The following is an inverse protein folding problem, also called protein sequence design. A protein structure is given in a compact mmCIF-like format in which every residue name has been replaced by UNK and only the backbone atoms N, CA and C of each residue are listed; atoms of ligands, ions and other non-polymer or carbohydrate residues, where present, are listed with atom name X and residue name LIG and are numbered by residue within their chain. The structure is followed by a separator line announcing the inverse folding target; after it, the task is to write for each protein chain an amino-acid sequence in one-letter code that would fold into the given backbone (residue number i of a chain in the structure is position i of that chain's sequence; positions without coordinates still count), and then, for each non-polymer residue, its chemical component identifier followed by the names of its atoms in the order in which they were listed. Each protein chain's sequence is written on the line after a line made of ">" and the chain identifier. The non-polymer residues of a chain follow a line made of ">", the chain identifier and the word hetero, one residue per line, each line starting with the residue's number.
data_IF_845282472666
#
_entry.id   IF_845282472666
#
_cell.length_a   1.000
_cell.length_b   1.000
_cell.length_c   1.000
_cell.angle_alpha   90.00
_cell.angle_beta   90.00
_cell.angle_gamma   90.00
#
_symmetry.space_group_name_H-M   'P 1'
#
loop_
_entity.id
_entity.type
_entity.pdbx_description
1 polymer ?
#
# COMPACT_ATOMS: atom_id res chain seq x y z
N UNK A 1 -24.95 -4.90 -9.25
CA UNK A 1 -24.30 -4.14 -10.12
C UNK A 1 -23.24 -3.87 -9.04
N UNK A 2 -22.55 -3.42 -8.72
CA UNK A 2 -21.55 -3.16 -7.58
C UNK A 2 -20.33 -1.95 -8.66
N UNK A 3 -20.49 -1.03 -9.07
CA UNK A 3 -19.19 -0.49 -9.55
C UNK A 3 -18.17 -0.22 -7.95
N UNK A 4 -18.40 -0.20 -7.19
CA UNK A 4 -17.71 0.17 -6.10
C UNK A 4 -17.03 -1.04 -5.62
N UNK A 5 -17.27 -2.12 -6.37
CA UNK A 5 -16.41 -3.06 -6.36
C UNK A 5 -14.85 -2.94 -7.22
N UNK A 6 -14.54 -2.48 -8.17
CA UNK A 6 -13.72 -2.16 -8.36
C UNK A 6 -13.20 -1.11 -8.00
N UNK A 7 -13.40 -0.41 -7.18
CA UNK A 7 -12.03 0.99 -6.84
C UNK A 7 -11.64 0.09 -5.63
N UNK A 8 -10.28 0.94 -4.96
CA UNK A 8 -9.47 0.65 -3.97
C UNK A 8 -10.70 1.00 -2.64
N UNK A 9 -10.25 0.91 -2.01
CA UNK A 9 -11.17 1.46 -0.81
C UNK A 9 -9.83 1.92 -0.10
N UNK A 10 -9.25 3.07 -0.13
CA UNK A 10 -8.25 3.62 0.40
C UNK A 10 -8.58 3.79 2.27
N UNK A 11 -9.11 3.95 3.02
CA UNK A 11 -9.65 3.69 3.73
C UNK A 11 -9.13 2.50 4.38
N UNK A 12 -9.19 1.52 3.88
CA UNK A 12 -8.93 -0.08 4.21
C UNK A 12 -7.12 0.10 4.18
N UNK A 13 -7.04 0.20 2.85
CA UNK A 13 -5.54 0.30 2.77
C UNK A 13 -5.00 0.81 3.77
N UNK A 14 -4.85 2.08 4.15
CA UNK A 14 -4.25 2.81 5.71
C UNK A 14 -4.27 2.32 6.58
N UNK A 15 -5.93 1.54 7.10
CA UNK A 15 -5.92 1.19 8.18
C UNK A 15 -5.19 -0.10 8.08
N UNK A 16 -4.81 -1.07 7.31
CA UNK A 16 -4.00 -2.02 6.75
C UNK A 16 -2.51 -1.93 6.93
N UNK A 17 -2.36 -0.53 6.32
CA UNK A 17 -1.08 -0.85 6.64
C UNK A 17 -0.80 -0.20 7.99
N UNK A 18 -1.64 0.31 8.90
CA UNK A 18 -1.13 1.29 9.91
C UNK A 18 -0.62 0.32 10.64
N UNK A 19 -0.47 -0.84 10.83
CA UNK A 19 -0.14 -1.88 12.09
C UNK A 19 1.39 -2.30 11.65
N UNK A 20 2.42 -2.67 12.26
CA UNK A 20 3.85 -2.91 12.14
C UNK A 20 3.80 -4.40 11.67
N UNK A 21 2.53 -5.22 12.29
CA UNK A 21 2.94 -6.89 11.97
C UNK A 21 2.37 -6.88 10.69
N UNK A 22 1.30 -6.08 10.42
CA UNK A 22 0.43 -6.22 9.33
C UNK A 22 1.58 -5.65 7.93
N UNK A 23 2.15 -4.52 7.99
CA UNK A 23 3.68 -4.23 7.24
C UNK A 23 4.71 -5.55 6.90
N UNK A 24 5.04 -5.82 8.50
CA UNK A 24 6.12 -7.06 8.55
C UNK A 24 5.52 -8.59 7.81
N UNK A 25 4.43 -8.71 7.46
CA UNK A 25 3.64 -9.64 6.80
C UNK A 25 3.58 -9.31 5.61
N UNK A 26 3.29 -8.53 4.97
CA UNK A 26 3.25 -7.48 3.38
C UNK A 26 4.96 -7.94 3.09
N UNK A 27 5.98 -7.40 3.83
CA UNK A 27 7.56 -7.32 3.43
C UNK A 27 7.90 -8.78 3.13
N UNK A 28 7.52 -9.79 4.05
CA UNK A 28 7.23 -11.48 4.08
C UNK A 28 7.13 -11.90 2.50
N UNK A 29 5.81 -11.44 2.30
CA UNK A 29 5.13 -12.15 0.78
C UNK A 29 5.72 -11.26 -0.38
N UNK A 30 6.38 -9.91 -0.01
CA UNK A 30 7.07 -9.37 -1.38
C UNK A 30 8.58 -9.68 -1.30
N UNK A 31 9.51 -10.60 -0.29
CA UNK A 31 10.31 -11.48 -0.35
C UNK A 31 9.97 -12.85 -0.70
N UNK A 32 8.86 -13.37 -0.72
CA UNK A 32 8.69 -14.93 -1.18
C UNK A 32 7.26 -14.80 -1.43
N UNK A 33 6.99 -14.70 -2.59
CA UNK A 33 5.01 -14.52 -2.37
C UNK A 33 4.52 -16.14 -2.45
N UNK A 34 3.55 -16.69 -2.33
CA UNK A 34 2.97 -17.74 -2.07
C UNK A 34 2.80 -18.25 -1.24
N UNK A 35 2.82 -17.61 0.14
CA UNK A 35 3.29 -18.63 1.39
C UNK A 35 1.93 -19.04 1.67
N UNK A 36 2.04 -19.92 2.26
CA UNK A 36 1.22 -20.35 3.30
C UNK A 36 1.04 -20.20 4.44
N UNK A 37 -0.12 -20.32 5.09
CA UNK A 37 -0.54 -19.65 6.63
C UNK A 37 1.05 -20.41 7.54
N UNK A 38 1.11 -21.22 7.92
CA UNK A 38 2.20 -21.94 8.48
C UNK A 38 3.88 -21.34 8.13
N UNK A 39 4.08 -21.34 6.61
CA UNK A 39 5.47 -20.58 6.50
C UNK A 39 5.57 -18.92 7.10
N UNK A 40 4.25 -18.19 7.14
CA UNK A 40 4.41 -17.10 7.31
C UNK A 40 4.91 -16.71 8.79
N UNK A 41 3.73 -17.83 9.59
CA UNK A 41 3.97 -17.93 11.17
C UNK A 41 5.25 -18.51 11.23
N UNK A 42 5.86 -18.61 10.74
CA UNK A 42 7.61 -18.98 11.11
C UNK A 42 8.08 -17.94 10.99
N UNK A 43 8.00 -17.09 10.81
CA UNK A 43 8.47 -15.53 10.34
C UNK A 43 8.03 -14.59 11.33
N UNK A 44 7.44 -14.94 11.97
CA UNK A 44 6.51 -13.65 12.47
C UNK A 44 6.39 -13.98 13.74
N UNK A 45 7.23 -13.16 14.92
CA UNK A 45 6.85 -13.59 16.00
C UNK A 45 5.52 -13.19 17.14
N UNK A 46 4.90 -13.50 16.55
CA UNK A 46 3.32 -13.39 17.11
C UNK A 46 2.47 -15.10 16.60
N UNK A 47 0.84 -15.05 17.81
CA UNK A 47 0.21 -16.16 17.57
C UNK A 47 -0.05 -16.47 15.99
N UNK A 48 -0.32 -17.64 15.50
CA UNK A 48 -1.33 -18.19 14.85
C UNK A 48 -2.35 -17.45 14.55
N UNK A 49 -3.05 -17.24 16.07
CA UNK A 49 -4.73 -16.34 15.71
C UNK A 49 -4.01 -15.09 15.36
N UNK A 50 -2.93 -14.32 15.31
CA UNK A 50 -2.57 -12.96 15.19
C UNK A 50 -2.43 -12.75 13.89
N UNK A 51 -1.70 -13.97 13.69
CA UNK A 51 -1.18 -13.58 12.28
C UNK A 51 -2.83 -13.85 11.16
N UNK A 52 -3.50 -15.04 11.14
CA UNK A 52 -4.98 -15.25 10.72
C UNK A 52 -5.81 -13.82 10.60
N UNK A 53 -5.50 -13.12 11.71
CA UNK A 53 -6.65 -11.79 11.86
C UNK A 53 -5.07 -11.12 10.98
N UNK A 54 -4.61 -10.85 11.21
CA UNK A 54 -3.83 -9.72 10.35
C UNK A 54 -3.83 -9.78 9.03
N UNK A 55 -4.03 -11.48 8.70
CA UNK A 55 -3.81 -11.48 6.93
C UNK A 55 -5.45 -11.11 6.65
N UNK A 56 -6.68 -11.76 7.61
CA UNK A 56 -8.09 -11.30 6.74
C UNK A 56 -8.26 -10.03 6.95
N UNK A 57 -7.54 -8.89 7.60
CA UNK A 57 -7.61 -7.65 7.09
C UNK A 57 -6.76 -7.38 5.88
N UNK A 58 -6.16 -7.82 6.09
CA UNK A 58 -5.07 -7.32 4.67
C UNK A 58 -5.72 -8.01 3.13
N UNK A 59 -6.71 -8.76 3.73
CA UNK A 59 -7.47 -9.75 2.21
C UNK A 59 -8.79 -8.81 2.07
N UNK A 60 -9.06 -8.32 3.28
CA UNK A 60 -10.16 -7.12 3.11
C UNK A 60 -9.69 -5.88 2.60
N UNK A 61 -9.10 -5.42 2.71
CA UNK A 61 -8.04 -3.83 1.81
C UNK A 61 -7.91 -4.65 0.33
N UNK A 62 -7.62 -6.06 0.18
CA UNK A 62 -7.14 -6.39 -1.13
C UNK A 62 -5.34 -6.37 -1.60
N UNK A 63 -4.97 -6.29 -0.45
CA UNK A 63 -3.12 -6.41 -0.52
C UNK A 63 -2.46 -7.91 -0.74
N UNK A 64 -3.72 -8.55 0.47
CA UNK A 64 -3.54 -10.25 -0.07
C UNK A 64 -4.20 -10.67 -1.10
N UNK A 65 -4.24 -11.48 -1.94
CA UNK A 65 -4.89 -12.23 -2.48
C UNK A 65 -4.65 -13.81 -2.56
N UNK A 66 -5.86 -14.35 -1.96
CA UNK A 66 -5.37 -16.26 -1.41
C UNK A 66 -5.38 -17.16 -3.31
N UNK A 67 -4.99 -17.79 -3.48
CA UNK A 67 -4.89 -18.90 -4.55
C UNK A 67 -4.95 -20.56 -3.88
N UNK A 68 -6.00 -20.81 -4.18
CA UNK A 68 -6.02 -22.43 -3.90
C UNK A 68 -4.83 -23.32 -4.66
N UNK A 69 -4.00 -24.34 -3.81
CA UNK A 69 -3.10 -25.03 -4.80
C UNK A 69 -3.40 -26.23 -4.01
N UNK A 70 -4.27 -27.27 -4.65
CA UNK A 70 -4.82 -28.67 -3.93
C UNK A 70 -5.23 -27.57 -3.09
N UNK A 71 -4.52 -28.43 -1.55
CA UNK A 71 -5.43 -28.44 -0.49
C UNK A 71 -4.95 -27.02 0.52
N UNK A 72 -3.54 -26.38 -0.35
CA UNK A 72 -2.83 -25.24 0.52
C UNK A 72 -3.37 -24.10 -0.18
N UNK A 73 -4.07 -23.19 0.60
CA UNK A 73 -4.15 -21.99 0.57
C UNK A 73 -2.58 -20.79 0.44
N UNK A 74 -2.93 -20.20 -0.72
CA UNK A 74 -1.70 -19.75 -0.63
C UNK A 74 -1.58 -17.91 -0.91
N UNK A 75 -1.01 -17.59 -0.26
CA UNK A 75 -1.13 -16.41 -0.04
C UNK A 75 -0.04 -15.02 -0.92
N UNK A 76 -0.58 -14.23 -1.33
CA UNK A 76 -0.16 -13.32 -2.41
C UNK A 76 -0.24 -12.13 -2.65
N UNK A 77 1.31 -11.69 -2.24
CA UNK A 77 1.12 -9.79 -1.90
C UNK A 77 0.03 -9.41 -3.30
N UNK A 78 -0.53 -8.25 -3.01
CA UNK A 78 -1.11 -7.68 -4.57
C UNK A 78 -1.16 -5.92 -4.07
N UNK A 79 -0.40 -5.45 -5.17
CA UNK A 79 0.37 -4.15 -5.05
C UNK A 79 -0.94 -3.47 -5.38
N UNK A 80 -2.02 -3.78 -6.61
CA UNK A 80 -2.36 -3.08 -6.94
C UNK A 80 -3.14 -1.85 -5.98
N UNK A 81 -3.94 -2.38 -5.04
CA UNK A 81 -4.43 -1.14 -4.22
C UNK A 81 -3.49 -0.19 -3.41
N UNK A 82 -2.37 -0.49 -3.24
CA UNK A 82 -1.49 0.54 -2.77
C UNK A 82 -0.80 1.41 -3.52
N UNK A 83 -0.49 0.86 -4.99
CA UNK A 83 -0.46 1.70 -6.29
C UNK A 83 -1.63 2.62 -6.23
N UNK A 84 -2.65 2.45 -6.20
CA UNK A 84 -3.62 3.25 -6.57
C UNK A 84 -3.82 4.39 -4.86
N UNK A 85 -3.41 4.03 -3.73
CA UNK A 85 -3.21 4.88 -2.85
C UNK A 85 -2.18 5.76 -3.21
N UNK A 86 -1.12 5.22 -3.45
CA UNK A 86 0.22 6.07 -3.53
C UNK A 86 0.13 6.83 -4.90
N UNK A 87 -0.22 6.93 -5.98
CA UNK A 87 -0.83 7.40 -7.25
C UNK A 87 -1.71 8.26 -6.64
N UNK A 88 -2.68 8.33 -5.94
CA UNK A 88 -3.47 9.43 -5.93
C UNK A 88 -2.99 10.71 -5.06
N UNK A 89 -2.60 10.00 -4.13
CA UNK A 89 -1.92 11.14 -3.21
C UNK A 89 -0.95 11.86 -3.18
N UNK A 90 0.10 10.75 -3.46
CA UNK A 90 1.73 11.16 -3.67
C UNK A 90 1.92 12.26 -5.34
N UNK A 91 0.86 11.88 -6.02
CA UNK A 91 0.61 12.82 -7.37
C UNK A 91 -0.03 13.87 -7.06
N UNK A 92 -0.75 13.60 -6.75
CA UNK A 92 -1.33 14.89 -5.86
C UNK A 92 -0.12 16.03 -5.05
N UNK A 93 0.46 15.64 -4.08
CA UNK A 93 1.28 16.28 -3.45
C UNK A 93 2.08 16.75 -4.02
N UNK A 94 3.04 15.55 -5.06
CA UNK A 94 4.19 16.25 -5.98
C UNK A 94 3.46 17.23 -7.04
N UNK A 95 2.59 17.41 -7.56
CA UNK A 95 1.74 18.38 -8.34
C UNK A 95 1.83 19.88 -7.80
N UNK A 96 1.35 19.90 -6.70
CA UNK A 96 0.83 20.62 -5.73
C UNK A 96 2.87 21.60 -5.19
N UNK A 97 3.44 20.44 -5.02
CA UNK A 97 4.77 20.93 -4.78
C UNK A 97 5.32 21.26 -6.09
N UNK A 98 5.53 20.93 -7.10
CA UNK A 98 5.72 21.95 -7.90
C UNK A 98 5.71 23.07 -8.84
N UNK A 99 3.97 23.06 -8.50
CA UNK A 99 3.53 24.36 -8.68
C UNK A 99 4.22 25.23 -7.78
N UNK A 100 4.53 24.88 -6.67
CA UNK A 100 4.98 25.87 -5.49
C UNK A 100 6.60 26.38 -5.83
N UNK A 101 7.08 25.19 -6.65
CA UNK A 101 8.60 25.68 -6.91
C UNK A 101 8.62 26.20 -8.15
N UNK A 102 7.32 26.13 -9.43
CA UNK A 102 7.34 27.02 -10.63
C UNK A 102 7.02 28.33 -9.59
N UNK A 103 6.15 28.91 -9.06
CA UNK A 103 5.94 30.25 -8.51
C UNK A 103 7.01 30.64 -8.08
N UNK A 104 7.52 30.19 -7.09
CA UNK A 104 8.87 30.72 -6.41
C UNK A 104 9.62 30.77 -7.40
N UNK A 105 10.21 30.26 -8.15
CA UNK A 105 11.30 30.74 -9.59
C UNK A 105 10.33 31.78 -9.66
N UNK A 106 9.35 31.81 -10.45
CA UNK A 106 9.02 32.80 -11.12
C UNK A 106 9.14 34.41 -10.31
N UNK A 107 8.73 33.75 -8.83
CA UNK A 107 9.17 35.41 -8.38
C UNK A 107 10.14 35.71 -8.26
N UNK A 108 11.45 34.73 -8.12
CA UNK A 108 13.02 35.24 -8.23
C UNK A 108 13.57 35.75 -9.64
N UNK A 109 12.73 35.08 -10.44
CA UNK A 109 13.47 35.93 -11.69
C UNK A 109 12.63 37.52 -11.75
N UNK A 110 11.57 37.54 -11.29
CA UNK A 110 10.91 38.88 -11.26
C UNK A 110 11.62 39.77 -10.40
N UNK A 111 12.09 39.10 -9.37
CA UNK A 111 13.11 40.36 -8.36
C UNK A 111 14.06 40.42 -9.25
N UNK A 112 14.83 39.58 -9.84
CA UNK A 112 16.26 39.55 -10.41
C UNK A 112 15.91 40.59 -11.58
N UNK A 113 14.89 40.60 -12.45
CA UNK A 113 14.53 41.60 -13.56
C UNK A 113 14.46 43.11 -13.01
N UNK A 114 13.88 43.26 -12.05
CA UNK A 114 13.58 44.36 -11.17
C UNK A 114 15.01 45.04 -11.12
N UNK A 115 15.86 44.68 -10.53
CA UNK A 115 17.08 44.70 -9.95
C UNK A 115 18.02 45.15 -11.01
N UNK A 116 17.89 44.59 -12.26
CA UNK A 116 18.37 44.93 -13.39
C UNK A 116 18.06 46.34 -13.99
#
# INVERSE_FOLDING_TARGET
>A
MPPAADKPDTDKVFKALADAGRRRLLDQLHADNGQTLSALCQHMDMSRQAVTQHLNLLEEANLVVVVWHGREKLHYLNPVPLHAAYSRWVQKFERNRLDLLHDLKHQLEGNDDEKA
#
